data_IF_063214585392
#
_entry.id   IF_063214585392
#
_cell.length_a   1.000
_cell.length_b   1.000
_cell.length_c   1.000
_cell.angle_alpha   90.00
_cell.angle_beta   90.00
_cell.angle_gamma   90.00
#
_symmetry.space_group_name_H-M   'P 1'
#
loop_
_entity.id
_entity.type
_entity.pdbx_description
1 polymer ?
#
# COMPACT_ATOMS: atom_id res chain seq x y z
N UNK A 1 -46.21 -24.01 3.50
CA UNK A 1 -45.12 -25.02 2.56
C UNK A 1 -44.43 -24.06 1.52
N UNK A 2 -45.38 -23.18 0.56
CA UNK A 2 -44.79 -22.65 -0.67
C UNK A 2 -44.15 -21.12 -0.29
N UNK A 3 -44.34 -20.92 0.72
CA UNK A 3 -43.34 -19.33 1.06
C UNK A 3 -41.92 -19.97 1.72
N UNK A 4 -42.05 -20.98 2.70
CA UNK A 4 -41.09 -21.67 3.01
C UNK A 4 -39.86 -22.42 2.09
N UNK A 5 -40.43 -22.58 1.27
CA UNK A 5 -39.56 -22.82 0.21
C UNK A 5 -38.45 -21.47 -0.54
N UNK A 6 -39.58 -20.32 -0.86
CA UNK A 6 -38.78 -18.76 -1.13
C UNK A 6 -37.83 -18.19 -0.01
N UNK A 7 -38.30 -18.51 1.05
CA UNK A 7 -37.20 -18.27 1.89
C UNK A 7 -35.89 -19.42 2.14
N UNK A 8 -36.25 -20.25 1.52
CA UNK A 8 -34.63 -21.49 1.64
C UNK A 8 -33.82 -21.28 0.21
N UNK A 9 -34.84 -20.79 -0.70
CA UNK A 9 -34.18 -19.89 -2.07
C UNK A 9 -33.39 -18.96 -1.87
N UNK A 10 -34.10 -18.07 -1.25
CA UNK A 10 -33.28 -16.23 -1.29
C UNK A 10 -32.20 -16.58 0.00
N UNK A 11 -32.14 -17.82 0.79
CA UNK A 11 -30.75 -17.51 1.51
C UNK A 11 -29.63 -18.68 0.89
N UNK A 12 -30.00 -19.18 -0.07
CA UNK A 12 -29.19 -20.04 -1.15
C UNK A 12 -28.39 -18.90 -1.84
N UNK A 13 -29.43 -17.93 -2.78
CA UNK A 13 -28.33 -17.28 -3.88
C UNK A 13 -27.57 -16.19 -2.93
N UNK A 14 -27.70 -15.46 -1.71
CA UNK A 14 -26.77 -14.97 -1.15
C UNK A 14 -25.93 -15.42 -0.36
N UNK A 15 -25.61 -17.11 -0.29
CA UNK A 15 -24.46 -17.12 -0.10
C UNK A 15 -23.40 -17.48 -1.14
N UNK A 16 -23.64 -17.32 -2.56
CA UNK A 16 -22.90 -17.04 -4.11
C UNK A 16 -22.19 -16.19 -4.20
N UNK A 17 -22.49 -15.23 -3.07
CA UNK A 17 -21.36 -13.91 -3.21
C UNK A 17 -20.43 -14.14 -3.53
N UNK A 18 -19.43 -14.94 -2.86
CA UNK A 18 -17.94 -14.56 -2.22
C UNK A 18 -17.15 -13.88 -3.31
N UNK A 19 -17.11 -12.54 -2.60
CA UNK A 19 -16.26 -11.76 -3.28
C UNK A 19 -14.82 -11.64 -3.33
N UNK A 20 -14.24 -12.27 -4.87
CA UNK A 20 -13.00 -12.07 -5.12
C UNK A 20 -12.21 -10.48 -4.37
N UNK A 21 -11.75 -10.65 -3.29
CA UNK A 21 -10.86 -9.13 -3.16
C UNK A 21 -9.72 -8.80 -4.18
N UNK A 22 -9.49 -7.83 -4.57
CA UNK A 22 -8.06 -7.95 -5.69
C UNK A 22 -7.32 -7.95 -4.88
N UNK A 23 -6.01 -8.49 -5.33
CA UNK A 23 -5.08 -8.18 -4.42
C UNK A 23 -4.54 -6.49 -4.58
N UNK A 24 -4.19 -6.27 -3.37
CA UNK A 24 -3.91 -4.36 -3.15
C UNK A 24 -2.66 -4.35 -3.85
N UNK A 25 -2.51 -3.64 -5.08
CA UNK A 25 -1.01 -3.29 -5.30
C UNK A 25 0.03 -2.69 -4.61
N UNK A 26 0.75 -3.12 -3.56
CA UNK A 26 1.29 -2.45 -2.67
C UNK A 26 2.77 -1.54 -3.40
N UNK A 27 2.19 -0.40 -3.50
CA UNK A 27 3.48 0.84 -3.75
C UNK A 27 4.05 1.46 -3.06
N UNK A 28 5.87 1.70 -3.21
CA UNK A 28 6.55 1.67 -2.31
C UNK A 28 7.42 3.13 -2.70
N UNK A 29 7.41 4.03 -1.80
CA UNK A 29 7.93 5.34 -2.04
C UNK A 29 9.72 5.31 -1.73
N UNK A 30 10.52 5.51 -3.20
CA UNK A 30 11.86 6.09 -3.21
C UNK A 30 11.90 7.23 -3.22
N UNK A 31 12.40 7.55 -2.71
CA UNK A 31 13.15 8.91 -2.12
C UNK A 31 14.81 8.52 -2.20
N UNK A 32 15.52 9.54 -3.14
CA UNK A 32 16.57 10.22 -3.62
C UNK A 32 17.27 11.34 -2.98
N UNK A 33 18.20 11.34 -2.59
CA UNK A 33 18.61 12.36 -1.73
C UNK A 33 19.98 12.87 -2.53
N UNK A 34 20.28 14.54 -2.15
CA UNK A 34 21.16 14.85 -2.99
C UNK A 34 22.51 15.01 -2.79
N UNK A 35 22.47 14.02 -1.81
CA UNK A 35 23.85 13.38 -1.30
C UNK A 35 24.09 12.03 -1.74
N UNK A 36 23.39 11.23 -2.30
CA UNK A 36 22.96 10.08 -2.74
C UNK A 36 22.55 9.18 -2.14
N UNK A 37 22.34 9.26 -1.16
CA UNK A 37 21.34 8.60 0.14
C UNK A 37 19.59 8.24 -1.07
N UNK A 38 19.68 6.72 -0.61
CA UNK A 38 18.00 6.50 -1.40
C UNK A 38 17.35 5.56 -0.34
N UNK A 39 16.20 6.12 0.46
CA UNK A 39 15.58 5.76 1.20
C UNK A 39 14.01 5.29 0.60
N UNK A 40 13.92 4.06 1.06
CA UNK A 40 13.05 3.65 0.84
C UNK A 40 11.41 2.82 1.66
N UNK A 41 10.70 3.61 1.25
CA UNK A 41 9.47 3.61 2.99
C UNK A 41 8.02 4.42 2.14
N UNK A 42 7.37 4.78 2.94
CA UNK A 42 5.71 4.85 3.04
C UNK A 42 6.56 6.81 3.38
N UNK A 43 5.59 7.37 2.42
CA UNK A 43 5.57 8.87 2.74
C UNK A 43 4.47 9.29 3.71
N UNK A 44 4.69 9.50 4.99
CA UNK A 44 3.07 8.93 6.05
C UNK A 44 3.06 11.10 6.21
N UNK A 45 3.72 11.61 6.17
CA UNK A 45 3.64 13.30 6.06
C UNK A 45 4.71 13.84 5.27
N UNK A 46 3.86 14.82 4.66
CA UNK A 46 4.75 16.05 3.69
C UNK A 46 4.32 17.50 4.17
N UNK A 47 5.29 18.18 4.76
CA UNK A 47 4.90 19.83 5.05
C UNK A 47 5.57 20.55 3.82
N UNK A 48 4.71 20.95 2.48
CA UNK A 48 5.22 21.93 1.40
C UNK A 48 6.44 23.02 1.81
N UNK A 49 7.60 22.74 1.38
CA UNK A 49 8.36 23.56 1.27
C UNK A 49 9.41 23.48 2.37
N UNK A 50 9.09 22.56 3.32
CA UNK A 50 9.84 21.95 4.46
C UNK A 50 10.22 20.82 4.59
N UNK A 51 9.35 20.04 4.80
CA UNK A 51 10.31 18.57 5.30
C UNK A 51 9.31 17.60 4.81
N UNK A 52 9.86 16.26 4.57
CA UNK A 52 9.12 14.91 3.95
C UNK A 52 9.41 14.18 5.34
N UNK A 53 8.32 13.10 5.79
CA UNK A 53 8.48 12.07 7.08
C UNK A 53 8.62 10.71 5.93
N UNK A 54 9.31 9.68 6.03
CA UNK A 54 9.32 8.45 5.63
C UNK A 54 9.33 7.78 6.51
N UNK A 55 8.28 6.22 6.47
CA UNK A 55 8.58 5.49 7.30
C UNK A 55 9.27 4.21 6.62
N UNK A 56 9.87 3.50 6.69
CA UNK A 56 10.66 2.38 6.35
C UNK A 56 9.85 1.08 7.01
N UNK A 57 10.18 0.08 6.24
CA UNK A 57 9.73 -1.22 6.66
C UNK A 57 9.70 -1.99 7.62
N UNK A 58 11.10 -1.61 8.81
CA UNK A 58 11.13 -1.78 9.86
C UNK A 58 10.68 -0.73 10.54
N UNK A 59 9.85 0.15 10.62
CA UNK A 59 8.99 1.38 11.31
C UNK A 59 9.91 2.08 11.53
N UNK A 60 10.95 2.53 11.13
CA UNK A 60 11.90 3.81 11.26
C UNK A 60 11.01 4.91 10.85
N UNK A 61 11.55 6.05 10.99
CA UNK A 61 10.39 7.50 11.03
C UNK A 61 12.08 8.15 10.42
N UNK A 62 12.56 8.12 9.28
CA UNK A 62 13.24 9.68 8.86
C UNK A 62 11.96 10.91 8.46
N UNK A 63 13.49 11.95 9.01
CA UNK A 63 12.67 13.40 8.80
C UNK A 63 13.66 14.43 7.47
N UNK A 64 13.25 14.38 6.47
CA UNK A 64 14.47 15.18 5.55
C UNK A 64 13.49 16.58 5.16
N UNK A 65 14.62 17.52 5.04
CA UNK A 65 14.03 18.87 4.11
C UNK A 65 13.83 18.24 2.93
N UNK A 66 12.70 18.79 2.47
CA UNK A 66 12.46 18.98 0.63
C UNK A 66 13.48 19.44 -0.22
N UNK A 67 14.51 20.31 0.65
CA UNK A 67 15.65 20.61 -0.37
C UNK A 67 16.67 20.03 -0.32
N UNK A 68 16.58 18.98 0.31
CA UNK A 68 17.47 17.72 0.29
C UNK A 68 17.07 16.61 -0.62
N UNK A 69 16.06 16.71 -1.02
CA UNK A 69 15.32 15.77 -1.98
C UNK A 69 15.82 15.65 -3.39
N UNK A 70 16.18 15.14 -4.21
CA UNK A 70 16.61 14.90 -5.43
C UNK A 70 15.58 14.84 -6.15
N UNK A 71 14.74 13.42 -6.33
CA UNK A 71 13.83 12.86 -6.66
C UNK A 71 13.16 12.15 -6.28
N UNK A 72 11.51 11.98 -6.52
CA UNK A 72 10.91 10.98 -5.82
C UNK A 72 10.35 9.82 -7.04
N UNK A 73 9.87 8.43 -6.26
CA UNK A 73 9.69 7.89 -7.71
C UNK A 73 8.93 6.51 -6.58
N UNK A 74 7.85 6.34 -7.12
CA UNK A 74 6.82 5.23 -6.82
C UNK A 74 7.03 4.05 -7.17
N UNK A 75 7.43 2.79 -7.16
CA UNK A 75 7.84 1.49 -7.14
C UNK A 75 6.74 0.48 -6.89
N UNK A 76 6.14 -0.52 -8.16
CA UNK A 76 5.69 -1.74 -7.50
C UNK A 76 6.53 -2.64 -6.63
N UNK A 77 5.72 -2.49 -5.42
CA UNK A 77 6.67 -3.90 -4.29
C UNK A 77 6.59 -5.07 -4.89
N UNK A 78 7.27 -5.41 -5.94
CA UNK A 78 7.17 -6.94 -5.83
C UNK A 78 7.53 -8.01 -4.98
N UNK A 79 6.88 -8.78 -4.94
CA UNK A 79 7.14 -9.75 -3.12
C UNK A 79 8.86 -10.34 -3.80
N UNK A 80 9.43 -10.39 -2.76
CA UNK A 80 10.47 -11.16 -3.05
C UNK A 80 10.55 -12.96 -3.75
N UNK A 81 10.50 -13.37 -4.69
CA UNK A 81 10.14 -14.41 -5.16
C UNK A 81 11.50 -15.28 -4.54
N UNK A 82 11.14 -15.38 -3.60
CA UNK A 82 12.25 -16.48 -2.85
C UNK A 82 11.87 -17.79 -4.13
N UNK A 83 12.86 -18.11 -5.01
CA UNK A 83 12.81 -19.59 -5.38
C UNK A 83 12.92 -20.77 -4.51
N UNK A 84 11.56 -21.19 -4.27
CA UNK A 84 12.02 -22.59 -3.44
C UNK A 84 13.02 -23.53 -4.91
#
# INVERSE_FOLDING_TARGET
>A
MKQIGILVLSVLVLSLCTTNVPAETQMVEVVHLKNGSVIKGEVVQMTPNKTIKIETADGSIFVYELNEVEKMTKVRKHKPQRKE
#
